data_IF_415928328137
#
_entry.id   IF_415928328137
#
_cell.length_a   1.000
_cell.length_b   1.000
_cell.length_c   1.000
_cell.angle_alpha   90.00
_cell.angle_beta   90.00
_cell.angle_gamma   90.00
#
_symmetry.space_group_name_H-M   'P 1'
#
loop_
_entity.id
_entity.type
_entity.pdbx_description
1 polymer ?
#
# COMPACT_ATOMS: atom_id res chain seq x y z
N UNK A 1 27.76 14.67 -19.72
CA UNK A 1 28.25 16.11 -19.45
C UNK A 1 29.56 16.53 -20.69
N UNK A 2 31.01 15.39 -20.80
CA UNK A 2 31.90 15.78 -21.45
C UNK A 2 31.50 15.87 -22.78
N UNK A 3 30.97 14.54 -23.23
CA UNK A 3 30.47 14.62 -24.93
C UNK A 3 29.35 15.51 -25.31
N UNK A 4 28.81 16.56 -24.42
CA UNK A 4 27.55 17.22 -24.78
C UNK A 4 28.08 18.86 -24.65
N UNK A 5 29.52 19.01 -24.49
CA UNK A 5 30.28 20.54 -24.92
C UNK A 5 29.95 20.93 -26.23
N UNK A 6 29.20 21.56 -26.90
CA UNK A 6 29.18 22.25 -28.30
C UNK A 6 30.15 23.54 -28.13
N UNK A 7 30.94 23.49 -29.34
CA UNK A 7 31.45 25.25 -29.58
C UNK A 7 30.31 26.44 -30.04
N UNK A 8 30.74 27.44 -30.49
CA UNK A 8 30.20 28.63 -30.55
C UNK A 8 29.42 28.31 -31.72
N UNK A 9 29.32 27.93 -32.61
CA UNK A 9 28.82 27.35 -33.77
C UNK A 9 28.13 25.68 -33.48
N UNK A 10 27.35 25.26 -32.18
CA UNK A 10 27.38 24.13 -31.90
C UNK A 10 27.29 22.58 -32.15
N UNK A 11 28.80 22.93 -32.63
CA UNK A 11 29.93 21.40 -33.32
C UNK A 11 30.10 20.58 -31.55
N UNK A 12 29.66 19.68 -31.61
CA UNK A 12 30.39 18.46 -30.69
C UNK A 12 31.46 17.73 -31.06
N UNK A 13 32.26 19.00 -30.72
CA UNK A 13 33.92 18.39 -30.89
C UNK A 13 34.11 17.16 -30.21
N UNK A 14 33.85 17.02 -28.90
CA UNK A 14 34.80 15.90 -28.19
C UNK A 14 33.76 14.23 -28.56
N UNK A 15 32.38 14.55 -29.01
CA UNK A 15 31.99 13.13 -29.56
C UNK A 15 32.77 12.85 -31.09
N UNK A 16 32.44 14.31 -31.95
CA UNK A 16 33.59 14.06 -32.66
C UNK A 16 34.94 13.08 -33.07
N UNK A 17 35.48 13.64 -32.21
CA UNK A 17 37.20 13.03 -31.65
C UNK A 17 36.79 11.78 -31.19
N UNK A 18 36.04 10.94 -30.27
CA UNK A 18 35.66 9.68 -30.12
C UNK A 18 35.07 9.29 -31.30
N UNK A 19 33.93 9.57 -32.39
CA UNK A 19 33.35 8.77 -33.50
C UNK A 19 34.78 8.28 -34.22
N UNK A 20 35.56 9.88 -34.25
CA UNK A 20 36.45 9.50 -34.98
C UNK A 20 37.89 8.87 -34.27
N UNK A 21 38.27 8.35 -33.42
CA UNK A 21 38.87 7.44 -32.70
C UNK A 21 37.88 5.79 -32.87
N UNK A 22 37.17 5.58 -32.91
CA UNK A 22 35.99 4.29 -32.93
C UNK A 22 36.38 3.95 -34.45
N UNK A 23 36.09 4.85 -35.37
CA UNK A 23 36.03 4.65 -36.73
C UNK A 23 37.39 4.17 -37.18
N UNK A 24 38.89 4.85 -36.90
CA UNK A 24 40.28 4.54 -36.86
C UNK A 24 40.49 3.07 -36.34
N UNK A 25 40.35 2.98 -35.02
CA UNK A 25 40.28 1.26 -34.32
C UNK A 25 39.59 0.14 -35.29
N UNK A 26 38.31 0.49 -35.56
CA UNK A 26 37.58 -0.16 -36.78
C UNK A 26 37.92 -0.59 -38.10
N UNK A 27 38.74 0.52 -38.63
CA UNK A 27 39.90 0.42 -40.24
C UNK A 27 40.89 -0.33 -39.50
N UNK A 28 41.72 -0.05 -38.65
CA UNK A 28 42.99 -0.91 -38.17
C UNK A 28 42.32 -2.47 -37.99
N UNK A 29 41.13 -2.65 -37.27
CA UNK A 29 40.59 -3.96 -37.17
C UNK A 29 40.51 -4.86 -38.18
N UNK A 30 39.83 -4.02 -39.20
CA UNK A 30 39.75 -4.67 -40.85
C UNK A 30 40.82 -5.15 -41.75
N UNK A 31 41.73 -4.07 -41.16
CA UNK A 31 43.14 -4.09 -41.99
C UNK A 31 44.06 -5.55 -41.59
N UNK A 32 44.00 -5.75 -40.48
CA UNK A 32 44.58 -7.09 -39.55
C UNK A 32 43.62 -8.09 -39.67
N UNK A 33 42.35 -7.96 -39.60
CA UNK A 33 41.00 -8.69 -39.56
C UNK A 33 40.58 -9.45 -40.39
N UNK A 34 41.09 -9.40 -41.75
CA UNK A 34 40.68 -9.95 -43.11
C UNK A 34 40.07 -9.61 -44.07
N UNK A 35 40.02 -7.96 -43.63
CA UNK A 35 39.56 -6.93 -44.57
C UNK A 35 37.73 -6.04 -44.02
N UNK A 36 37.13 -5.96 -45.22
CA UNK A 36 35.64 -5.67 -44.93
C UNK A 36 34.83 -6.40 -44.25
N UNK A 37 35.48 -7.87 -44.92
CA UNK A 37 34.56 -9.14 -44.04
C UNK A 37 34.30 -9.15 -42.77
N UNK A 38 35.29 -8.71 -41.74
CA UNK A 38 35.69 -8.92 -40.36
C UNK A 38 34.53 -7.75 -39.86
N UNK A 39 34.54 -7.20 -40.40
CA UNK A 39 33.85 -5.19 -39.92
C UNK A 39 32.16 -5.61 -40.02
N UNK A 40 31.98 -6.02 -41.49
CA UNK A 40 30.29 -6.35 -41.91
C UNK A 40 29.66 -7.25 -40.77
N UNK A 41 29.96 -7.84 -40.40
CA UNK A 41 28.81 -8.88 -38.80
C UNK A 41 28.73 -7.93 -37.95
N UNK A 42 29.84 -6.82 -37.62
CA UNK A 42 29.93 -6.42 -36.59
C UNK A 42 28.78 -5.15 -36.52
N UNK A 43 29.04 -4.21 -37.30
CA UNK A 43 27.97 -3.41 -38.15
C UNK A 43 26.65 -4.31 -38.09
N UNK A 44 26.27 -5.24 -38.94
CA UNK A 44 24.65 -5.93 -39.17
C UNK A 44 24.55 -6.25 -37.40
N UNK A 45 25.38 -6.49 -36.55
CA UNK A 45 24.63 -6.99 -35.24
C UNK A 45 24.51 -5.42 -34.52
N UNK A 46 24.62 -4.26 -34.69
CA UNK A 46 24.45 -3.22 -33.72
C UNK A 46 23.25 -2.82 -34.45
N UNK A 47 23.37 -2.74 -36.04
CA UNK A 47 21.68 -2.25 -36.27
C UNK A 47 20.90 -3.59 -35.96
N UNK A 48 20.83 -4.61 -36.13
CA UNK A 48 20.37 -5.52 -35.79
C UNK A 48 19.37 -5.02 -34.55
N UNK A 49 20.52 -5.32 -33.64
CA UNK A 49 19.88 -4.38 -32.21
C UNK A 49 19.37 -3.09 -31.89
N UNK A 50 19.02 -2.25 -33.05
CA UNK A 50 18.55 -0.90 -32.89
C UNK A 50 17.39 -1.45 -33.50
N UNK A 51 16.67 -2.30 -34.62
CA UNK A 51 15.96 -2.69 -35.15
C UNK A 51 14.73 -3.11 -33.88
N UNK A 52 15.77 -4.35 -33.61
CA UNK A 52 14.73 -5.65 -32.45
C UNK A 52 14.36 -4.36 -31.19
N UNK A 53 15.23 -3.79 -30.82
CA UNK A 53 14.67 -2.16 -29.53
C UNK A 53 13.48 -1.79 -30.66
N UNK A 54 13.51 -0.90 -31.45
CA UNK A 54 11.94 -0.18 -32.46
C UNK A 54 10.93 -0.90 -32.63
N UNK A 55 11.33 -2.59 -32.67
CA UNK A 55 9.77 -3.45 -33.10
C UNK A 55 9.08 -3.61 -31.21
N UNK A 56 10.41 -3.58 -30.77
CA UNK A 56 10.38 -4.19 -29.27
C UNK A 56 8.86 -3.15 -28.58
N UNK A 57 9.90 -1.44 -28.68
CA UNK A 57 9.11 -0.66 -28.40
C UNK A 57 7.65 -0.69 -28.90
N UNK A 58 7.29 -0.45 -30.13
CA UNK A 58 6.36 -0.05 -31.16
C UNK A 58 5.31 -1.07 -30.28
N UNK A 59 5.79 -3.00 -30.73
CA UNK A 59 4.83 -3.97 -29.83
C UNK A 59 4.46 -3.23 -28.65
N UNK A 60 5.22 -3.01 -27.46
CA UNK A 60 4.53 -2.99 -26.17
C UNK A 60 3.50 -1.21 -26.55
N UNK A 61 4.14 -0.40 -26.80
CA UNK A 61 2.83 0.20 -27.05
C UNK A 61 1.59 0.46 -27.53
N UNK A 62 1.68 -0.62 -28.63
CA UNK A 62 0.61 -0.79 -29.25
C UNK A 62 -0.70 -2.18 -28.21
N UNK A 63 0.33 -2.49 -27.88
CA UNK A 63 -0.63 -3.74 -26.76
C UNK A 63 -0.91 -2.88 -25.40
N UNK A 64 -0.57 -1.91 -25.15
CA UNK A 64 -1.35 -0.90 -23.95
C UNK A 64 -1.65 -0.29 -24.09
N UNK A 65 -2.51 0.29 -25.42
CA UNK A 65 -3.40 0.94 -26.25
C UNK A 65 -3.12 2.39 -25.69
N UNK A 66 -1.94 3.18 -25.51
CA UNK A 66 -1.51 4.12 -25.06
C UNK A 66 -2.06 5.29 -26.01
N UNK A 67 -2.56 6.08 -25.17
CA UNK A 67 -3.46 6.99 -25.83
C UNK A 67 -2.45 8.17 -26.80
N UNK A 68 -1.16 8.76 -26.15
CA UNK A 68 -0.14 9.35 -26.65
C UNK A 68 0.47 8.91 -27.90
N UNK A 69 0.23 7.44 -28.40
CA UNK A 69 0.90 6.33 -29.58
C UNK A 69 0.02 6.54 -30.75
N UNK A 70 -0.27 7.14 -31.19
CA UNK A 70 -1.12 7.68 -32.59
C UNK A 70 -0.29 7.66 -33.55
N UNK A 71 0.48 6.58 -34.08
CA UNK A 71 1.09 6.95 -35.48
C UNK A 71 -0.14 6.76 -36.66
N UNK A 72 0.35 7.64 -37.47
CA UNK A 72 -0.53 8.03 -38.40
C UNK A 72 -0.74 7.10 -39.53
N UNK A 73 0.38 5.96 -39.61
CA UNK A 73 -0.08 5.03 -40.26
C UNK A 73 -0.04 3.50 -39.63
N UNK A 74 -0.76 3.27 -39.57
CA UNK A 74 -1.36 2.14 -38.00
C UNK A 74 -0.77 0.46 -39.07
N UNK A 75 -0.17 0.12 -38.40
CA UNK A 75 0.50 -0.94 -38.76
C UNK A 75 -0.20 -2.27 -37.53
N UNK A 76 -0.30 -3.30 -38.27
CA UNK A 76 -0.61 -4.58 -37.36
C UNK A 76 0.32 -4.74 -36.58
N UNK A 77 0.12 -5.35 -34.92
CA UNK A 77 0.57 -5.74 -34.19
C UNK A 77 1.55 -7.19 -34.35
N UNK A 78 1.04 -7.85 -35.08
CA UNK A 78 1.90 -8.90 -35.94
C UNK A 78 2.98 -8.71 -36.61
N UNK A 79 3.08 -7.54 -37.32
CA UNK A 79 4.44 -6.66 -38.09
C UNK A 79 5.48 -6.58 -36.94
N UNK A 80 5.51 -5.63 -36.21
CA UNK A 80 6.42 -5.50 -34.96
C UNK A 80 6.72 -6.73 -34.47
N UNK A 81 6.25 -7.79 -33.93
CA UNK A 81 6.20 -8.99 -33.15
C UNK A 81 6.86 -9.62 -34.17
N UNK A 82 7.09 -10.01 -35.76
CA UNK A 82 7.61 -10.75 -36.53
C UNK A 82 9.14 -9.90 -36.77
N UNK A 83 9.11 -8.89 -36.55
CA UNK A 83 10.39 -7.76 -36.81
C UNK A 83 11.75 -8.39 -35.79
N UNK A 84 10.60 -8.03 -34.14
CA UNK A 84 11.52 -8.70 -33.27
C UNK A 84 12.09 -9.33 -33.38
N UNK A 85 11.04 -10.91 -33.29
CA UNK A 85 11.66 -11.88 -33.59
C UNK A 85 12.82 -12.29 -34.76
N UNK A 86 12.22 -11.69 -35.84
CA UNK A 86 13.10 -12.32 -36.69
C UNK A 86 14.64 -11.57 -36.88
N UNK A 87 14.57 -10.27 -36.20
CA UNK A 87 15.87 -9.73 -35.78
C UNK A 87 16.88 -10.62 -34.67
N UNK A 88 16.25 -11.18 -33.87
CA UNK A 88 16.84 -12.10 -32.61
C UNK A 88 17.34 -13.45 -33.34
N UNK A 89 16.77 -13.77 -34.50
CA UNK A 89 16.77 -14.82 -35.02
C UNK A 89 18.08 -14.77 -36.05
N UNK A 90 17.73 -13.91 -36.59
CA UNK A 90 18.83 -13.48 -37.33
C UNK A 90 20.42 -12.92 -36.86
N UNK A 91 19.94 -12.49 -35.67
CA UNK A 91 21.04 -12.06 -34.92
C UNK A 91 22.13 -13.37 -34.16
N UNK A 92 21.36 -14.52 -33.53
CA UNK A 92 22.18 -15.85 -33.29
C UNK A 92 22.15 -16.92 -34.28
N UNK A 93 21.94 -16.53 -35.35
CA UNK A 93 22.33 -17.23 -36.95
C UNK A 93 23.97 -16.45 -37.38
N UNK A 94 23.81 -15.00 -37.03
CA UNK A 94 25.33 -14.46 -37.10
C UNK A 94 26.67 -14.54 -36.41
N UNK A 95 26.56 -14.57 -35.09
CA UNK A 95 27.16 -14.86 -34.04
C UNK A 95 26.24 -15.12 -32.49
N UNK A 96 25.88 -16.31 -32.28
CA UNK A 96 25.43 -16.51 -30.70
C UNK A 96 25.56 -15.92 -29.91
N UNK A 97 27.40 -15.56 -29.74
CA UNK A 97 28.02 -15.30 -28.94
C UNK A 97 27.73 -13.57 -28.32
N UNK A 98 28.28 -13.11 -29.82
CA UNK A 98 27.86 -11.78 -29.93
C UNK A 98 26.69 -11.30 -29.73
N UNK A 99 25.33 -11.96 -30.20
CA UNK A 99 24.07 -11.96 -29.37
C UNK A 99 23.45 -11.75 -28.03
N UNK A 100 23.96 -12.89 -27.22
CA UNK A 100 24.02 -12.80 -25.97
C UNK A 100 24.70 -11.62 -25.36
N UNK A 101 25.60 -11.39 -25.48
CA UNK A 101 26.59 -10.23 -24.98
C UNK A 101 25.74 -9.03 -25.52
N UNK A 102 24.99 -8.60 -26.64
CA UNK A 102 24.63 -7.16 -26.90
C UNK A 102 23.33 -7.43 -26.43
N UNK A 103 22.16 -8.68 -26.07
CA UNK A 103 21.06 -8.85 -25.43
C UNK A 103 21.31 -8.05 -23.92
N UNK A 104 22.28 -8.63 -22.90
CA UNK A 104 23.05 -8.54 -21.85
C UNK A 104 23.31 -7.09 -21.67
N UNK A 105 23.95 -6.27 -22.36
CA UNK A 105 24.33 -5.17 -22.16
C UNK A 105 23.80 -4.05 -22.88
N UNK A 106 22.34 -4.48 -23.40
CA UNK A 106 21.50 -3.65 -23.71
C UNK A 106 20.06 -3.67 -22.41
N UNK A 107 20.04 -4.91 -21.85
CA UNK A 107 19.46 -5.13 -20.37
C UNK A 107 20.32 -4.14 -19.43
N UNK A 108 21.08 -4.41 -19.29
CA UNK A 108 22.22 -4.09 -18.54
C UNK A 108 22.34 -2.17 -18.51
N UNK A 109 22.27 -1.87 -20.09
CA UNK A 109 22.08 -0.73 -20.04
C UNK A 109 20.51 0.09 -19.72
N UNK A 110 19.95 -0.42 -20.06
CA UNK A 110 18.51 -0.23 -19.72
C UNK A 110 18.37 -0.15 -18.17
N UNK A 111 18.70 -0.96 -17.75
CA UNK A 111 18.66 -1.26 -16.06
C UNK A 111 19.15 -0.36 -15.38
N UNK A 112 20.17 -0.01 -15.89
CA UNK A 112 21.54 1.19 -14.95
C UNK A 112 20.96 2.52 -15.50
N UNK A 113 19.65 2.88 -16.95
CA UNK A 113 19.43 4.24 -16.95
C UNK A 113 17.91 4.08 -15.91
N UNK A 114 17.53 2.95 -15.42
CA UNK A 114 16.03 2.79 -14.73
C UNK A 114 16.90 3.25 -13.41
N UNK A 115 17.48 2.69 -13.03
CA UNK A 115 18.03 2.72 -11.32
C UNK A 115 18.70 4.80 -11.10
N UNK A 116 18.89 5.28 -12.21
CA UNK A 116 19.62 6.39 -12.26
C UNK A 116 18.78 7.57 -11.96
N UNK A 117 17.55 7.11 -11.88
CA UNK A 117 16.51 8.21 -11.57
C UNK A 117 16.55 9.66 -12.07
N UNK A 118 16.49 9.96 -13.65
CA UNK A 118 17.12 10.54 -14.33
C UNK A 118 15.64 11.73 -14.67
N UNK A 119 16.20 12.97 -13.39
CA UNK A 119 15.01 13.46 -13.96
C UNK A 119 14.73 14.20 -15.43
N UNK A 120 14.18 13.70 -15.63
CA UNK A 120 13.50 14.09 -17.14
C UNK A 120 12.71 14.93 -16.52
N UNK A 121 12.60 16.04 -17.77
CA UNK A 121 11.31 17.42 -17.44
C UNK A 121 10.06 16.96 -18.19
N UNK A 122 10.15 15.88 -19.06
CA UNK A 122 8.97 15.00 -18.96
C UNK A 122 8.06 13.49 -18.80
N UNK A 123 7.31 13.79 -18.85
CA UNK A 123 6.69 12.95 -17.87
C UNK A 123 7.25 11.38 -18.21
N UNK A 124 7.94 10.56 -17.48
CA UNK A 124 8.63 8.95 -17.81
C UNK A 124 7.64 8.40 -19.07
N UNK A 125 8.11 7.60 -19.96
CA UNK A 125 7.27 6.31 -20.43
C UNK A 125 6.78 5.24 -19.90
N UNK A 126 7.40 5.47 -18.47
CA UNK A 126 7.14 4.28 -17.92
C UNK A 126 5.87 4.47 -16.99
N UNK A 127 5.79 5.73 -16.54
CA UNK A 127 4.27 6.14 -15.86
C UNK A 127 3.21 5.73 -16.47
N UNK A 128 3.16 6.22 -17.74
CA UNK A 128 2.34 6.03 -18.98
C UNK A 128 2.04 4.76 -19.29
N UNK A 129 3.10 3.67 -19.14
CA UNK A 129 2.84 2.11 -19.17
C UNK A 129 2.15 1.22 -17.86
N UNK A 130 2.52 1.77 -16.94
CA UNK A 130 2.42 1.40 -15.26
C UNK A 130 1.02 1.82 -15.03
N UNK A 131 0.46 2.96 -15.67
CA UNK A 131 -0.59 3.46 -15.63
C UNK A 131 -1.59 2.94 -16.38
N UNK A 132 -1.36 2.59 -17.85
CA UNK A 132 -2.16 1.80 -18.58
C UNK A 132 -2.15 0.50 -18.06
N UNK A 133 -1.46 -0.09 -17.64
CA UNK A 133 -1.58 -1.73 -17.07
C UNK A 133 -2.70 -1.58 -15.88
N UNK A 134 -2.63 -0.38 -14.78
CA UNK A 134 -3.01 -0.26 -13.77
C UNK A 134 -4.77 -0.11 -14.35
N UNK A 135 -5.12 0.62 -15.32
CA UNK A 135 -6.16 0.93 -16.06
C UNK A 135 -7.11 -0.32 -16.19
N UNK A 136 -5.96 -0.88 -17.28
CA UNK A 136 -6.76 -1.96 -18.00
C UNK A 136 -7.16 -3.57 -16.80
N UNK A 137 -6.39 -3.35 -15.36
CA UNK A 137 -6.84 -4.25 -14.46
C UNK A 137 -7.68 -4.10 -13.50
N UNK A 138 -8.20 -2.10 -13.39
CA UNK A 138 -9.65 -1.87 -12.73
C UNK A 138 -10.88 -2.29 -13.72
N UNK A 139 -10.73 -1.96 -15.18
CA UNK A 139 -11.42 -2.02 -16.18
C UNK A 139 -12.57 -3.59 -15.89
N UNK A 140 -10.56 -4.70 -15.77
CA UNK A 140 -11.22 -6.03 -15.62
C UNK A 140 -11.97 -6.66 -14.51
N UNK A 141 -11.18 -5.92 -13.67
CA UNK A 141 -11.69 -6.25 -12.05
C UNK A 141 -13.26 -6.12 -12.05
N UNK A 142 -13.48 -4.51 -12.47
CA UNK A 142 -14.69 -4.37 -12.00
C UNK A 142 -15.92 -4.83 -13.13
N UNK A 143 -15.57 -6.27 -13.75
CA UNK A 143 -16.20 -6.87 -14.24
C UNK A 143 -17.03 -7.96 -14.12
N UNK A 144 -15.97 -8.45 -13.19
CA UNK A 144 -16.02 -9.56 -12.00
C UNK A 144 -16.95 -9.84 -11.05
N UNK A 145 -17.11 -10.72 -10.50
CA UNK A 145 -18.22 -10.52 -9.55
C UNK A 145 -17.41 -10.50 -8.19
N UNK A 146 -18.04 -9.32 -6.94
CA UNK A 146 -17.13 -8.59 -5.85
C UNK A 146 -17.32 -10.47 -5.20
N UNK A 147 -15.59 -10.52 -5.25
CA UNK A 147 -15.37 -11.53 -3.95
C UNK A 147 -14.81 -11.16 -2.69
N UNK A 148 -15.45 -9.74 -2.25
CA UNK A 148 -14.90 -9.03 -1.06
C UNK A 148 -14.61 -9.77 0.04
N UNK A 149 -14.83 -11.44 0.40
CA UNK A 149 -14.67 -11.54 1.92
C UNK A 149 -13.72 -12.17 1.91
N UNK A 150 -12.89 -13.05 1.08
CA UNK A 150 -11.71 -13.39 1.07
C UNK A 150 -10.27 -13.05 0.84
N UNK A 151 -10.19 -11.23 0.70
CA UNK A 151 -9.21 -10.73 0.44
C UNK A 151 -9.18 -9.14 0.89
N UNK A 152 -9.37 -9.43 2.57
CA UNK A 152 -9.37 -7.91 2.83
C UNK A 152 -7.93 -8.02 3.08
N UNK A 153 -8.53 -6.34 3.13
CA UNK A 153 -6.70 -5.64 3.28
C UNK A 153 -7.20 -4.40 3.68
N UNK A 154 -6.50 -3.16 4.77
CA UNK A 154 -7.04 -2.30 5.76
C UNK A 154 -6.17 -1.36 4.23
N UNK A 155 -7.35 -0.61 4.15
CA UNK A 155 -7.72 0.42 2.81
C UNK A 155 -8.40 1.58 3.48
N UNK A 156 -7.51 2.45 4.36
CA UNK A 156 -7.40 3.32 5.39
C UNK A 156 -7.73 4.71 5.24
N UNK A 157 -8.78 5.26 5.43
CA UNK A 157 -9.42 6.58 5.43
C UNK A 157 -8.96 7.58 6.56
N UNK A 158 -7.91 8.97 6.57
CA UNK A 158 -7.49 9.11 7.96
C UNK A 158 -7.48 10.40 7.55
N UNK A 159 -8.67 11.38 8.21
CA UNK A 159 -8.67 12.38 7.96
C UNK A 159 -8.37 13.38 9.18
N UNK A 160 -7.27 14.48 8.81
CA UNK A 160 -6.55 15.19 9.69
C UNK A 160 -7.14 16.69 9.56
N UNK A 161 -7.09 16.97 10.57
CA UNK A 161 -7.01 18.52 10.85
C UNK A 161 -5.14 19.19 10.79
N UNK A 162 -4.39 18.70 11.01
CA UNK A 162 -2.89 18.70 11.22
C UNK A 162 -1.65 17.64 10.73
N UNK A 163 -0.93 18.29 10.02
CA UNK A 163 0.41 16.95 10.24
C UNK A 163 0.90 16.67 11.65
N UNK A 164 0.70 17.24 12.42
CA UNK A 164 1.15 16.35 14.00
C UNK A 164 0.37 15.30 14.07
N UNK A 165 -0.87 15.46 14.18
CA UNK A 165 -2.12 14.37 15.10
C UNK A 165 -1.66 13.66 13.95
N UNK A 166 -1.65 13.55 12.53
CA UNK A 166 -0.77 12.33 12.11
C UNK A 166 0.57 11.68 12.36
N UNK A 167 1.31 12.66 12.56
CA UNK A 167 3.03 12.66 12.94
C UNK A 167 2.54 11.63 14.23
N UNK A 168 1.92 11.45 15.05
CA UNK A 168 1.69 10.86 16.35
C UNK A 168 1.03 9.44 16.29
N UNK A 169 0.33 9.39 15.26
CA UNK A 169 -0.25 8.36 14.88
C UNK A 169 0.11 7.28 13.85
N UNK A 170 1.76 8.20 13.25
CA UNK A 170 2.69 7.39 12.06
C UNK A 170 2.80 6.07 12.27
N UNK A 171 3.20 5.56 13.53
CA UNK A 171 3.70 4.32 13.89
C UNK A 171 2.57 3.55 14.19
N UNK A 172 1.43 3.70 14.24
CA UNK A 172 0.22 2.50 14.43
C UNK A 172 -0.35 2.75 13.37
N UNK A 173 -0.55 3.15 12.22
CA UNK A 173 -0.94 3.59 11.18
C UNK A 173 -0.05 3.08 10.34
N UNK A 174 1.21 2.77 10.23
CA UNK A 174 1.95 1.82 9.11
C UNK A 174 2.08 0.36 9.73
N UNK A 175 2.41 -0.18 11.08
CA UNK A 175 2.09 -1.04 11.58
C UNK A 175 0.50 -1.42 11.45
N UNK A 176 -0.29 -0.74 11.24
CA UNK A 176 -2.13 -1.62 10.72
C UNK A 176 -2.24 -1.62 9.21
N UNK A 177 -1.20 -1.18 8.69
CA UNK A 177 -1.75 -1.27 7.28
C UNK A 177 -0.62 -2.20 6.28
N UNK A 178 0.31 -2.23 6.64
CA UNK A 178 1.94 -3.62 6.18
C UNK A 178 1.55 -4.53 6.82
N UNK A 179 1.57 -5.50 5.26
CA UNK A 179 2.38 -5.36 4.54
C UNK A 179 1.11 -5.12 3.14
N UNK A 180 0.15 -5.51 3.16
CA UNK A 180 -0.96 -4.68 2.19
C UNK A 180 -1.90 -4.19 2.68
N UNK A 181 -2.00 -2.75 2.52
CA UNK A 181 -3.17 -1.83 2.51
C UNK A 181 -2.79 -0.91 1.94
N UNK A 182 -3.23 0.22 2.20
CA UNK A 182 -2.74 1.77 1.82
C UNK A 182 -3.47 2.75 3.07
N UNK A 183 -3.41 3.69 2.88
CA UNK A 183 -3.89 5.34 3.50
C UNK A 183 -3.79 6.30 2.67
N UNK A 184 -5.18 6.63 2.64
CA UNK A 184 -5.90 7.59 2.11
C UNK A 184 -5.88 9.29 2.90
N UNK A 185 -4.87 9.66 3.36
CA UNK A 185 -4.77 11.07 3.88
C UNK A 185 -5.67 11.89 3.68
N UNK A 186 -6.85 12.48 4.11
CA UNK A 186 -7.75 13.84 3.91
C UNK A 186 -7.17 14.89 4.53
N UNK A 187 -6.39 15.99 4.13
CA UNK A 187 -6.10 17.29 4.93
C UNK A 187 -7.20 17.98 4.87
N UNK A 188 -8.11 18.27 5.87
CA UNK A 188 -9.08 19.40 6.07
C UNK A 188 -8.61 20.26 7.00
N UNK A 189 -8.89 21.39 6.04
CA UNK A 189 -8.56 22.94 6.48
C UNK A 189 -9.45 23.73 6.55
N UNK A 190 -9.62 25.10 7.19
CA UNK A 190 -10.25 25.49 6.83
C UNK A 190 -9.33 27.28 5.50
N UNK A 191 -9.86 27.85 5.11
CA UNK A 191 -9.69 28.72 4.09
C UNK A 191 -8.36 29.73 4.82
N UNK A 192 -8.45 29.85 5.97
CA UNK A 192 -7.74 30.98 6.77
C UNK A 192 -6.59 30.31 6.87
N UNK A 193 -5.99 29.07 7.11
CA UNK A 193 -5.12 28.30 7.96
C UNK A 193 -4.41 27.25 6.67
N UNK A 194 -3.99 27.53 5.83
CA UNK A 194 -3.77 26.29 4.60
C UNK A 194 -2.14 25.78 5.45
N UNK A 195 -1.30 26.60 6.08
CA UNK A 195 -0.24 26.36 6.46
C UNK A 195 -0.17 24.78 7.63
N UNK A 196 -1.49 24.68 8.29
CA UNK A 196 -0.72 23.30 9.24
C UNK A 196 -0.85 22.52 8.16
N UNK A 197 -1.23 22.06 7.04
CA UNK A 197 -0.96 20.71 6.49
C UNK A 197 0.01 20.83 4.95
N UNK A 198 0.87 21.94 5.12
CA UNK A 198 1.76 22.45 4.33
C UNK A 198 2.90 21.11 3.76
N UNK A 199 2.73 20.21 5.16
CA UNK A 199 3.76 18.46 5.30
C UNK A 199 2.79 17.85 4.85
N UNK A 200 1.95 17.73 4.77
CA UNK A 200 0.81 16.28 4.31
C UNK A 200 1.79 15.39 3.21
N UNK A 201 2.08 15.57 2.30
CA UNK A 201 2.85 15.28 1.26
C UNK A 201 4.09 14.41 1.49
N UNK A 202 4.72 15.21 2.29
CA UNK A 202 5.76 14.60 2.75
C UNK A 202 5.61 13.30 3.52
N UNK A 203 4.58 13.48 4.80
CA UNK A 203 3.96 12.48 5.57
C UNK A 203 3.34 11.72 4.58
N UNK A 204 2.71 11.36 3.34
CA UNK A 204 2.46 10.60 2.87
C UNK A 204 3.34 9.59 2.43
N UNK A 205 4.72 10.26 1.31
CA UNK A 205 5.69 9.78 0.84
C UNK A 205 6.69 9.22 2.04
N UNK A 206 6.64 9.68 3.43
CA UNK A 206 7.29 9.16 4.40
C UNK A 206 6.94 7.08 4.44
N UNK A 207 5.62 7.51 4.59
CA UNK A 207 4.34 5.98 4.42
C UNK A 207 4.94 5.21 3.04
N UNK A 208 5.48 6.11 1.76
CA UNK A 208 5.74 5.45 1.09
C UNK A 208 7.06 4.54 0.67
N UNK A 209 8.27 5.37 1.36
CA UNK A 209 9.40 5.05 1.65
C UNK A 209 9.66 3.87 2.95
N UNK A 210 8.62 4.16 3.65
CA UNK A 210 8.40 2.34 4.69
C UNK A 210 7.38 1.59 4.20
N UNK A 211 7.29 1.58 2.28
CA UNK A 211 6.65 0.62 1.70
C UNK A 211 4.79 0.37 2.38
N UNK A 212 4.34 1.40 2.90
CA UNK A 212 2.39 1.44 2.85
C UNK A 212 2.19 2.50 1.60
N UNK A 213 1.31 1.87 1.05
CA UNK A 213 0.99 2.60 -0.34
C UNK A 213 0.08 3.80 0.40
N UNK A 214 0.34 4.84 0.09
CA UNK A 214 0.01 6.45 0.85
C UNK A 214 -0.54 7.50 -0.19
N UNK A 215 -1.38 8.46 -0.18
CA UNK A 215 -1.60 9.80 -0.79
C UNK A 215 -2.28 9.97 -0.13
N UNK A 216 -2.40 11.49 -0.59
CA UNK A 216 -3.04 12.90 0.32
C UNK A 216 -3.47 13.58 -0.57
N UNK A 217 -4.66 13.95 0.16
CA UNK A 217 -5.66 15.26 -1.24
C UNK A 217 -5.89 15.84 0.31
N UNK A 218 -5.97 17.32 -0.33
CA UNK A 218 -6.40 18.48 0.52
C UNK A 218 -7.84 18.82 0.02
N UNK A 219 -8.91 19.10 1.29
CA UNK A 219 -9.86 19.68 1.49
C UNK A 219 -10.23 20.74 2.14
N UNK A 220 -10.62 21.90 1.42
CA UNK A 220 -11.11 23.23 2.01
C UNK A 220 -12.60 23.20 2.38
N UNK A 221 -12.27 23.15 4.18
CA UNK A 221 -13.44 23.23 4.73
C UNK A 221 -13.57 23.84 5.88
N UNK A 222 -14.30 24.74 6.36
CA UNK A 222 -14.18 25.26 7.29
C UNK A 222 -14.77 24.39 9.13
N UNK A 223 -15.24 23.30 8.52
CA UNK A 223 -15.76 21.98 9.57
C UNK A 223 -15.25 20.51 9.36
N UNK A 224 -14.64 20.00 10.50
CA UNK A 224 -13.50 18.69 10.24
C UNK A 224 -14.84 17.77 10.16
N UNK A 225 -16.16 17.69 10.71
CA UNK A 225 -16.98 16.75 10.63
C UNK A 225 -17.63 16.74 9.26
N UNK A 226 -18.26 18.00 8.27
CA UNK A 226 -18.08 18.07 7.07
C UNK A 226 -17.84 17.62 5.79
N UNK A 227 -16.23 18.09 6.22
CA UNK A 227 -15.30 17.66 5.47
C UNK A 227 -14.95 15.72 4.98
N UNK A 228 -14.96 15.93 7.01
CA UNK A 228 -14.75 14.02 6.39
C UNK A 228 -15.89 13.24 6.59
N UNK A 229 -17.24 13.67 5.93
CA UNK A 229 -18.70 13.17 5.41
C UNK A 229 -18.42 13.34 4.59
N UNK A 230 -17.57 14.45 3.38
CA UNK A 230 -17.65 14.42 2.31
C UNK A 230 -16.88 13.88 1.55
N UNK A 231 -15.68 13.72 2.59
CA UNK A 231 -14.62 12.72 1.51
C UNK A 231 -14.95 11.01 2.08
N UNK A 232 -15.61 10.32 3.25
CA UNK A 232 -16.50 9.17 2.94
C UNK A 232 -17.12 9.35 1.91
N UNK A 233 -17.88 9.86 1.86
CA UNK A 233 -18.93 10.05 0.73
C UNK A 233 -18.53 9.79 -0.86
N UNK A 234 -17.99 10.89 -1.09
CA UNK A 234 -16.78 10.80 -2.29
C UNK A 234 -15.90 9.16 -2.36
N UNK A 235 -15.18 8.79 -1.55
CA UNK A 235 -14.08 8.40 -1.61
C UNK A 235 -15.10 6.95 -1.40
N UNK A 236 -15.78 6.56 -0.99
CA UNK A 236 -16.52 4.77 -0.84
C UNK A 236 -16.89 4.71 -2.29
N UNK A 237 -16.89 5.85 -3.55
CA UNK A 237 -17.56 5.79 -4.80
C UNK A 237 -15.97 5.44 -5.38
N UNK A 238 -14.92 4.94 -5.32
CA UNK A 238 -13.86 5.05 -5.93
C UNK A 238 -13.46 3.40 -6.49
N UNK A 239 -12.65 2.81 -7.23
CA UNK A 239 -12.51 1.72 -7.66
C UNK A 239 -11.63 1.36 -6.33
N UNK A 240 -10.57 1.81 -5.76
CA UNK A 240 -10.08 1.98 -4.72
C UNK A 240 -10.19 2.37 -3.45
N UNK A 241 -11.44 1.49 -2.79
CA UNK A 241 -12.45 2.73 -1.94
C UNK A 241 -12.04 2.08 -0.69
N UNK A 242 -11.58 3.31 0.56
CA UNK A 242 -11.40 2.59 1.92
C UNK A 242 -12.77 1.45 2.38
N UNK A 243 -11.93 1.01 3.24
CA UNK A 243 -12.58 0.23 4.19
C UNK A 243 -12.51 0.40 5.40
N UNK A 244 -11.77 1.47 6.11
CA UNK A 244 -11.66 1.61 7.33
C UNK A 244 -11.81 2.72 7.07
N UNK A 245 -12.60 3.73 8.12
CA UNK A 245 -12.39 5.08 8.61
C UNK A 245 -11.23 5.12 10.24
N UNK A 246 -9.89 5.51 10.34
CA UNK A 246 -9.07 6.18 11.36
C UNK A 246 -9.87 7.42 12.06
N UNK A 247 -10.10 7.18 13.00
CA UNK A 247 -10.46 8.33 14.00
C UNK A 247 -9.26 8.87 15.09
N UNK A 248 -8.44 9.85 15.68
CA UNK A 248 -7.61 9.73 16.82
C UNK A 248 -9.41 9.93 17.48
N UNK A 249 -8.79 9.27 19.01
CA UNK A 249 -9.54 10.17 20.35
C UNK A 249 -8.98 11.43 20.71
N UNK A 250 -9.97 11.90 21.03
CA UNK A 250 -9.64 13.50 21.54
C UNK A 250 -9.03 13.42 22.48
N UNK A 251 -7.82 13.86 22.89
CA UNK A 251 -7.30 14.64 24.49
C UNK A 251 -7.71 15.69 25.19
N UNK A 252 -8.29 16.43 24.10
CA UNK A 252 -9.26 17.22 24.81
C UNK A 252 -9.82 18.19 23.59
N UNK A 253 -11.08 17.98 23.47
CA UNK A 253 -12.35 18.35 22.56
C UNK A 253 -13.46 17.23 22.97
N UNK A 254 -14.71 18.25 21.57
CA UNK A 254 -16.30 17.71 22.05
C UNK A 254 -15.99 16.23 21.25
N UNK A 255 -16.18 15.38 22.48
CA UNK A 255 -16.90 14.33 22.08
C UNK A 255 -17.98 13.92 21.28
N UNK A 256 -18.80 14.92 21.16
CA UNK A 256 -19.99 15.35 20.13
C UNK A 256 -19.65 14.97 19.04
N UNK A 257 -18.08 15.59 18.39
CA UNK A 257 -17.99 15.50 17.13
C UNK A 257 -17.49 13.81 16.56
N UNK A 258 -16.92 13.26 17.43
CA UNK A 258 -16.48 11.61 17.57
C UNK A 258 -17.72 10.98 17.39
N UNK A 259 -18.78 11.54 17.99
CA UNK A 259 -19.95 10.44 18.15
C UNK A 259 -20.74 10.83 16.94
N UNK A 260 -20.57 12.07 16.89
CA UNK A 260 -21.81 11.84 15.01
C UNK A 260 -20.39 11.30 14.04
N UNK A 261 -19.04 11.69 13.98
CA UNK A 261 -18.65 10.66 13.06
C UNK A 261 -19.05 9.17 12.64
N UNK A 262 -18.76 8.74 14.02
CA UNK A 262 -19.05 7.20 14.62
C UNK A 262 -20.14 6.93 14.01
N UNK A 263 -21.35 8.07 14.39
CA UNK A 263 -22.52 7.35 13.62
C UNK A 263 -23.06 7.55 12.14
N UNK A 264 -22.32 8.84 11.85
CA UNK A 264 -22.10 9.04 10.31
C UNK A 264 -21.77 7.71 9.21
N UNK A 265 -20.79 7.11 10.22
CA UNK A 265 -19.71 6.00 9.38
C UNK A 265 -20.35 4.70 9.79
N UNK A 266 -21.22 4.67 10.51
CA UNK A 266 -21.74 3.38 10.98
C UNK A 266 -23.04 3.22 9.59
N UNK A 267 -23.59 4.59 9.26
CA UNK A 267 -24.74 4.54 7.93
C UNK A 267 -24.02 3.81 6.88
N UNK A 268 -23.05 4.64 6.64
CA UNK A 268 -22.01 3.71 5.80
C UNK A 268 -21.73 2.70 5.22
N UNK A 269 -22.22 1.81 4.13
CA UNK A 269 -22.01 0.24 4.09
C UNK A 269 -20.75 -0.15 3.67
N UNK A 270 -19.99 -0.99 3.88
CA UNK A 270 -18.62 -1.31 3.20
C UNK A 270 -17.83 -0.60 4.31
N UNK A 271 -17.81 0.31 5.17
CA UNK A 271 -16.81 0.80 6.09
C UNK A 271 -16.58 0.74 7.45
N UNK A 272 -15.79 0.10 8.26
CA UNK A 272 -15.10 -0.44 9.52
C UNK A 272 -14.33 0.89 10.17
N UNK A 273 -14.66 0.86 11.52
CA UNK A 273 -14.01 2.27 11.97
C UNK A 273 -12.80 1.41 13.12
N UNK A 274 -12.04 2.44 13.26
CA UNK A 274 -10.75 2.32 13.71
C UNK A 274 -10.79 3.68 14.51
N UNK A 275 -11.03 3.81 15.92
CA UNK A 275 -10.63 5.13 16.97
C UNK A 275 -9.75 4.61 17.54
N UNK A 276 -8.58 5.62 17.76
CA UNK A 276 -7.56 5.28 18.25
C UNK A 276 -7.27 5.88 19.08
N UNK A 277 -6.96 5.46 20.45
CA UNK A 277 -6.60 6.24 21.78
C UNK A 277 -5.52 5.79 22.34
N UNK A 278 -4.13 6.64 21.77
CA UNK A 278 -2.89 6.55 21.72
C UNK A 278 -2.81 7.01 23.60
N UNK A 279 -2.06 5.92 24.18
CA UNK A 279 -1.73 6.14 25.93
C UNK A 279 -0.84 7.82 25.87
N UNK A 280 -0.77 8.76 26.48
CA UNK A 280 0.33 9.85 26.69
C UNK A 280 1.32 9.74 27.17
N UNK A 281 1.97 8.58 28.02
CA UNK A 281 3.12 8.28 28.74
C UNK A 281 3.76 7.27 27.93
N UNK A 282 2.91 5.98 27.66
CA UNK A 282 3.72 5.37 27.32
C UNK A 282 3.97 4.54 25.67
N UNK A 283 2.81 5.68 25.30
CA UNK A 283 2.41 5.82 23.81
C UNK A 283 2.35 3.88 23.49
N UNK A 284 2.56 3.67 22.41
CA UNK A 284 2.75 1.90 21.90
C UNK A 284 3.93 0.86 22.55
N UNK A 285 4.32 1.55 23.27
CA UNK A 285 5.11 0.66 24.33
C UNK A 285 6.73 0.19 23.51
N UNK A 286 6.74 -1.46 23.68
CA UNK A 286 7.49 -2.32 23.35
C UNK A 286 6.83 -3.11 21.94
N UNK A 287 5.65 -2.36 21.08
CA UNK A 287 5.09 -3.02 20.39
C UNK A 287 5.59 -4.82 20.35
N UNK A 288 5.24 -5.25 21.31
CA UNK A 288 5.26 -6.72 21.52
C UNK A 288 4.05 -7.41 21.75
N UNK A 289 3.39 -7.11 22.75
CA UNK A 289 1.92 -7.64 23.36
C UNK A 289 0.91 -7.08 22.90
N UNK A 290 -0.16 -7.73 22.15
CA UNK A 290 -1.27 -6.88 21.73
C UNK A 290 -2.30 -8.03 22.29
N UNK A 291 -3.43 -7.07 22.93
CA UNK A 291 -4.48 -8.19 23.57
C UNK A 291 -5.81 -7.42 22.98
N UNK A 292 -6.16 -8.91 22.55
CA UNK A 292 -7.83 -8.32 21.79
C UNK A 292 -9.09 -8.23 22.75
N UNK A 293 -9.83 -7.66 22.77
CA UNK A 293 -10.76 -7.96 24.02
C UNK A 293 -11.98 -8.30 23.75
N UNK A 294 -12.77 -9.58 23.79
CA UNK A 294 -13.91 -10.18 23.54
C UNK A 294 -14.98 -10.15 24.24
N UNK A 295 -15.93 -9.79 24.04
CA UNK A 295 -17.47 -9.58 25.13
C UNK A 295 -17.69 -11.48 25.12
N UNK A 296 -18.13 -11.55 26.13
CA UNK A 296 -19.57 -12.64 26.47
C UNK A 296 -20.27 -13.03 25.22
N UNK A 297 -19.91 -14.56 24.62
CA UNK A 297 -20.43 -14.84 23.56
C UNK A 297 -21.22 -15.63 23.77
N UNK A 298 -21.44 -15.82 25.02
CA UNK A 298 -23.07 -16.87 25.62
C UNK A 298 -24.15 -16.33 25.31
N UNK A 299 -25.68 -17.22 24.99
CA UNK A 299 -25.22 -18.38 26.12
C UNK A 299 -25.48 -19.35 24.32
N UNK A 300 -25.20 -19.05 23.21
CA UNK A 300 -24.90 -19.43 22.18
C UNK A 300 -23.38 -20.08 21.76
N UNK A 301 -22.72 -19.31 22.21
CA UNK A 301 -21.13 -20.10 21.92
C UNK A 301 -20.74 -20.63 20.80
N UNK A 302 -21.54 -20.10 19.50
CA UNK A 302 -21.27 -20.42 18.16
C UNK A 302 -20.14 -19.45 17.17
N UNK A 303 -19.06 -20.12 16.75
CA UNK A 303 -18.09 -19.21 15.86
C UNK A 303 -18.87 -19.24 14.02
N UNK A 304 -19.31 -18.07 13.62
CA UNK A 304 -20.23 -17.91 12.31
C UNK A 304 -19.04 -17.48 11.36
N UNK A 305 -18.83 -17.41 10.08
CA UNK A 305 -18.42 -16.96 8.76
C UNK A 305 -18.67 -15.27 9.30
N UNK A 306 -19.37 -14.52 10.10
CA UNK A 306 -19.37 -13.38 10.32
C UNK A 306 -19.34 -13.46 12.31
N UNK A 307 -18.83 -12.70 12.68
CA UNK A 307 -18.59 -12.85 14.33
C UNK A 307 -18.74 -10.96 14.14
N UNK A 308 -19.86 -11.26 15.18
CA UNK A 308 -20.58 -9.77 15.86
C UNK A 308 -19.66 -8.80 16.00
N UNK A 309 -18.89 -8.22 15.45
CA UNK A 309 -17.84 -7.34 15.64
C UNK A 309 -16.70 -7.69 16.32
N UNK A 310 -16.25 -8.83 15.96
CA UNK A 310 -14.64 -9.49 16.08
C UNK A 310 -13.99 -9.13 14.52
N UNK A 311 -14.38 -9.30 13.32
CA UNK A 311 -13.69 -9.29 12.43
C UNK A 311 -12.94 -9.31 12.50
N UNK A 312 -12.50 -7.74 12.38
CA UNK A 312 -12.02 -6.42 12.36
C UNK A 312 -10.85 -6.63 13.27
N UNK A 313 -11.13 -6.77 14.32
CA UNK A 313 -10.53 -7.00 15.61
C UNK A 313 -9.29 -7.97 15.29
N UNK A 314 -9.76 -9.31 15.11
CA UNK A 314 -8.58 -10.21 14.92
C UNK A 314 -7.75 -10.11 14.16
N UNK A 315 -8.50 -9.58 12.58
CA UNK A 315 -7.73 -9.16 11.45
C UNK A 315 -6.36 -8.37 11.74
N UNK A 316 -7.00 -7.08 12.41
CA UNK A 316 -6.20 -5.98 12.94
C UNK A 316 -4.98 -6.23 13.84
N UNK A 317 -5.37 -6.93 14.47
CA UNK A 317 -4.18 -7.76 15.75
C UNK A 317 -3.27 -8.83 14.59
N UNK A 318 -3.49 -9.86 14.01
CA UNK A 318 -2.99 -10.58 13.48
C UNK A 318 -2.17 -9.53 12.67
N UNK A 319 -2.77 -8.45 11.94
CA UNK A 319 -2.04 -7.78 10.77
C UNK A 319 -0.86 -7.05 11.87
N UNK A 320 -1.12 -6.33 12.83
CA UNK A 320 -0.20 -5.39 13.63
C UNK A 320 0.92 -6.67 14.53
N UNK A 321 0.16 -7.23 14.20
CA UNK A 321 1.47 -8.39 15.16
C UNK A 321 2.47 -8.74 14.06
N UNK A 322 1.91 -9.13 12.94
CA UNK A 322 2.72 -9.08 12.06
C UNK A 322 4.17 -8.59 11.96
N UNK A 323 3.76 -7.32 12.16
CA UNK A 323 5.19 -6.21 12.02
C UNK A 323 5.55 -5.95 13.06
N UNK A 324 5.18 -5.92 14.34
CA UNK A 324 5.72 -6.10 15.37
C UNK A 324 6.67 -7.27 15.77
N UNK A 325 5.88 -8.21 15.08
CA UNK A 325 6.84 -9.62 15.15
C UNK A 325 6.84 -9.89 16.95
N UNK A 326 5.20 -9.60 17.27
CA UNK A 326 4.63 -9.58 18.66
C UNK A 326 4.05 -11.18 18.52
N UNK A 327 3.41 -11.15 19.81
CA UNK A 327 1.95 -11.80 20.35
C UNK A 327 1.25 -11.41 20.88
N UNK A 328 -0.17 -12.17 20.40
CA UNK A 328 -1.52 -11.71 20.76
C UNK A 328 -1.80 -12.46 21.48
N UNK A 329 -2.63 -11.62 22.82
CA UNK A 329 -3.40 -12.28 23.97
C UNK A 329 -5.16 -12.22 23.20
N UNK A 330 -5.62 -13.15 22.99
CA UNK A 330 -7.19 -13.22 23.12
C UNK A 330 -8.06 -13.50 24.53
N UNK A 331 -8.51 -12.30 24.94
CA UNK A 331 -9.01 -11.68 26.64
C UNK A 331 -10.61 -11.99 26.37
N UNK A 332 -11.35 -12.58 26.95
CA UNK A 332 -12.48 -12.54 27.49
C UNK A 332 -13.01 -12.54 29.17
N UNK A 333 -13.75 -11.72 29.43
CA UNK A 333 -14.06 -11.31 30.80
C UNK A 333 -15.74 -12.19 30.19
N UNK A 334 -16.09 -13.06 31.64
CA UNK A 334 -16.72 -13.95 32.21
C UNK A 334 -17.86 -13.48 33.80
N UNK A 335 -18.99 -13.69 34.02
CA UNK A 335 -19.44 -12.82 34.38
C UNK A 335 -19.63 -13.96 35.75
N UNK A 336 -19.79 -15.57 35.44
CA UNK A 336 -19.61 -16.59 35.89
C UNK A 336 -18.35 -17.68 36.08
N UNK A 337 -18.35 -18.48 37.01
CA UNK A 337 -16.97 -19.28 37.12
C UNK A 337 -17.29 -20.64 35.84
N UNK A 338 -18.38 -20.55 36.02
CA UNK A 338 -19.68 -21.81 35.32
C UNK A 338 -19.37 -21.51 33.84
N UNK A 339 -19.30 -20.26 33.41
CA UNK A 339 -19.20 -20.23 31.98
C UNK A 339 -17.61 -20.16 31.45
N UNK A 340 -16.69 -19.97 32.00
CA UNK A 340 -15.16 -19.58 31.96
C UNK A 340 -15.17 -21.02 31.16
N UNK A 341 -15.09 -22.41 31.30
CA UNK A 341 -14.89 -23.34 30.51
C UNK A 341 -15.00 -23.26 28.97
N UNK A 342 -16.59 -22.74 29.23
CA UNK A 342 -17.12 -22.67 27.68
C UNK A 342 -16.36 -21.42 27.06
N UNK A 343 -16.28 -20.45 27.77
CA UNK A 343 -15.54 -19.40 26.89
C UNK A 343 -13.93 -19.57 26.66
N UNK A 344 -13.34 -20.33 27.23
CA UNK A 344 -11.77 -20.86 26.91
C UNK A 344 -11.77 -21.44 25.49
N UNK A 345 -13.00 -22.60 25.77
CA UNK A 345 -13.35 -23.46 24.44
C UNK A 345 -13.51 -22.43 23.20
N UNK A 346 -14.13 -21.70 23.29
CA UNK A 346 -14.46 -20.52 22.21
C UNK A 346 -13.28 -19.93 22.07
N UNK A 347 -12.34 -19.72 22.71
CA UNK A 347 -11.46 -18.90 22.14
C UNK A 347 -10.39 -20.01 21.54
N UNK A 348 -10.63 -21.00 22.38
CA UNK A 348 -9.51 -22.28 21.35
C UNK A 348 -9.71 -22.18 20.18
N UNK A 349 -10.85 -22.40 19.69
CA UNK A 349 -12.13 -22.35 18.39
C UNK A 349 -11.31 -21.46 17.56
N UNK A 350 -11.62 -20.26 17.63
CA UNK A 350 -11.28 -19.26 17.08
C UNK A 350 -9.78 -19.14 16.83
N UNK A 351 -9.15 -19.38 17.40
CA UNK A 351 -7.26 -19.33 17.24
C UNK A 351 -7.13 -20.08 16.76
N UNK A 352 -7.91 -21.51 16.33
CA UNK A 352 -8.00 -23.14 15.22
C UNK A 352 -8.27 -21.98 13.67
N UNK A 353 -9.54 -21.61 13.86
CA UNK A 353 -10.47 -21.52 13.01
C UNK A 353 -9.52 -20.23 12.01
N UNK A 354 -9.80 -18.90 12.83
CA UNK A 354 -8.48 -18.16 12.71
C UNK A 354 -7.35 -18.09 11.91
N UNK A 355 -6.43 -19.41 11.92
CA UNK A 355 -5.26 -19.63 12.24
C UNK A 355 -4.12 -19.02 12.52
N UNK A 356 -4.54 -18.51 14.36
CA UNK A 356 -3.76 -17.43 14.22
C UNK A 356 -2.53 -18.56 15.03
N UNK A 357 -1.82 -17.27 14.81
CA UNK A 357 -0.10 -17.83 15.66
C UNK A 357 -0.14 -19.01 16.73
N UNK A 358 0.73 -20.01 16.96
CA UNK A 358 0.64 -20.69 18.25
C UNK A 358 0.94 -20.22 19.35
N UNK A 359 1.86 -18.96 19.44
CA UNK A 359 1.90 -18.74 20.60
C UNK A 359 0.93 -17.58 21.42
N UNK A 360 -0.43 -17.61 20.51
CA UNK A 360 -1.64 -16.81 20.78
C UNK A 360 -1.99 -17.60 22.21
N UNK A 361 -1.90 -16.53 23.26
CA UNK A 361 -2.53 -16.53 24.94
C UNK A 361 -3.66 -16.30 24.90
N UNK A 362 -4.41 -17.34 25.15
CA UNK A 362 -6.00 -17.13 26.10
C UNK A 362 -6.04 -17.15 27.07
N UNK A 363 -6.60 -16.03 27.62
CA UNK A 363 -6.88 -15.47 29.24
C UNK A 363 -8.62 -15.49 29.10
N UNK A 364 -9.20 -15.81 30.15
CA UNK A 364 -10.17 -16.22 30.69
C UNK A 364 -10.35 -15.56 31.86
N UNK A 365 -10.59 -14.03 32.50
CA UNK A 365 -10.95 -13.51 33.57
C UNK A 365 -12.75 -14.15 33.74
N UNK A 366 -12.62 -14.01 35.31
CA UNK A 366 -13.98 -14.34 35.78
C UNK A 366 -14.38 -13.36 36.69
N UNK A 367 -15.80 -12.40 36.78
CA UNK A 367 -16.31 -11.36 37.53
C UNK A 367 -16.33 -10.28 36.80
N UNK A 368 -16.02 -8.95 37.46
CA UNK A 368 -16.68 -7.43 36.16
C UNK A 368 -15.59 -7.29 35.46
N UNK A 369 -16.14 -6.80 34.26
CA UNK A 369 -14.92 -6.06 33.54
C UNK A 369 -13.97 -5.07 33.80
N UNK A 370 -14.60 -4.50 34.52
CA UNK A 370 -13.84 -3.26 35.53
C UNK A 370 -12.50 -3.97 36.28
N UNK A 371 -12.46 -4.62 37.15
CA UNK A 371 -12.03 -5.44 37.67
C UNK A 371 -10.76 -6.56 36.88
N UNK A 372 -11.60 -7.14 36.17
CA UNK A 372 -10.37 -7.72 34.98
C UNK A 372 -9.23 -7.59 34.45
N UNK A 373 -10.02 -5.93 34.00
CA UNK A 373 -9.14 -4.76 33.11
C UNK A 373 -7.83 -4.66 33.88
N UNK A 374 -8.18 -4.14 35.22
CA UNK A 374 -7.15 -3.61 36.14
C UNK A 374 -6.02 -5.03 36.57
N UNK A 375 -6.59 -6.26 36.44
CA UNK A 375 -5.95 -7.32 36.78
C UNK A 375 -5.56 -8.19 35.55
N UNK A 376 -5.48 -7.42 34.41
CA UNK A 376 -5.37 -8.08 33.23
C UNK A 376 -3.70 -7.98 32.65
N UNK A 377 -2.74 -8.66 32.30
CA UNK A 377 -1.43 -8.67 32.01
C UNK A 377 -1.11 -7.38 31.07
N UNK A 378 0.09 -6.63 31.54
CA UNK A 378 0.37 -5.50 30.83
C UNK A 378 0.36 -5.60 29.25
N UNK A 379 -0.23 -4.96 28.44
CA UNK A 379 -0.11 -4.75 27.16
C UNK A 379 0.10 -3.78 26.34
N UNK A 380 0.83 -3.93 24.66
CA UNK A 380 1.63 -2.48 24.47
C UNK A 380 0.14 -1.42 23.57
N UNK A 381 -0.62 -2.52 23.36
CA UNK A 381 -1.86 -2.20 22.59
C UNK A 381 -2.96 -2.83 23.08
N UNK A 382 -4.33 -2.46 23.57
CA UNK A 382 -5.65 -2.91 23.62
C UNK A 382 -6.27 -3.48 22.28
N UNK A 383 -7.06 -3.75 21.84
CA UNK A 383 -8.14 -4.24 20.56
C UNK A 383 -9.47 -3.98 21.20
N UNK A 384 -10.47 -3.37 21.11
CA UNK A 384 -11.86 -3.69 21.80
C UNK A 384 -12.46 -3.69 20.81
N UNK A 385 -14.07 -4.41 21.01
CA UNK A 385 -14.97 -4.08 20.16
C UNK A 385 -15.85 -3.02 20.44
N UNK A 386 -16.46 -2.28 19.29
CA UNK A 386 -16.93 -0.96 19.70
C UNK A 386 -18.56 -1.31 18.75
N UNK A 387 -19.58 -0.94 19.60
CA UNK A 387 -20.83 -1.04 19.35
C UNK A 387 -21.32 -0.22 18.31
N UNK A 388 -22.65 -0.75 17.76
CA UNK A 388 -23.26 -0.15 16.63
C UNK A 388 -23.13 1.84 16.72
N UNK A 389 -23.84 1.73 18.05
CA UNK A 389 -24.02 2.96 18.98
C UNK A 389 -22.90 3.04 19.82
N UNK A 390 -21.87 3.79 19.59
CA UNK A 390 -20.85 3.66 20.68
C UNK A 390 -21.03 4.38 21.99
N UNK A 391 -21.00 4.06 23.15
CA UNK A 391 -20.83 4.71 24.40
C UNK A 391 -19.40 5.03 24.69
N UNK A 392 -19.26 6.34 24.24
CA UNK A 392 -18.21 7.20 24.36
C UNK A 392 -17.89 7.15 25.98
N UNK A 393 -18.55 7.33 26.72
CA UNK A 393 -18.51 7.07 28.37
C UNK A 393 -17.44 5.74 28.97
N UNK A 394 -18.08 4.68 28.13
CA UNK A 394 -17.27 3.64 28.38
C UNK A 394 -15.86 3.58 27.53
N UNK A 395 -15.55 3.97 26.20
CA UNK A 395 -14.65 4.35 25.66
C UNK A 395 -13.45 5.05 26.63
N UNK A 396 -13.86 5.92 27.10
CA UNK A 396 -12.92 7.38 28.07
C UNK A 396 -12.78 6.55 29.11
N UNK A 397 -13.47 5.14 30.03
CA UNK A 397 -13.50 4.91 31.24
C UNK A 397 -12.41 3.59 30.71
N UNK A 398 -12.47 3.23 29.59
CA UNK A 398 -11.50 2.08 28.96
C UNK A 398 -10.05 2.86 29.04
N UNK A 399 -9.19 3.96 28.69
CA UNK A 399 -8.85 4.55 27.88
C UNK A 399 -7.75 5.34 29.24
N UNK A 400 -8.76 5.28 30.63
CA UNK A 400 -8.27 6.19 31.86
C UNK A 400 -7.86 4.43 32.33
N UNK A 401 -8.40 3.57 32.68
CA UNK A 401 -8.36 2.26 33.18
C UNK A 401 -6.89 1.81 32.87
N UNK A 402 -6.92 1.47 31.46
CA UNK A 402 -5.52 0.71 30.68
C UNK A 402 -4.41 1.44 30.99
N UNK A 403 -3.72 0.78 30.99
CA UNK A 403 -1.88 1.31 31.64
C UNK A 403 -2.00 0.79 29.73
N UNK A 404 -2.10 1.32 28.64
CA UNK A 404 -1.98 0.98 26.90
C UNK A 404 -2.92 1.66 26.55
N UNK A 405 -2.07 1.56 25.33
CA UNK A 405 -2.67 2.45 23.55
C UNK A 405 -4.18 1.67 23.49
N UNK A 406 -5.18 1.79 23.17
CA UNK A 406 -6.69 1.46 22.76
C UNK A 406 -6.46 1.76 21.43
N UNK A 407 -7.28 0.60 20.55
CA UNK A 407 -8.22 0.85 19.69
C UNK A 407 -9.52 0.52 19.98
N UNK A 408 -10.27 1.15 19.62
CA UNK A 408 -11.60 0.73 19.58
C UNK A 408 -12.31 0.40 17.99
N UNK A 409 -12.79 -0.40 17.67
CA UNK A 409 -13.06 -1.33 16.68
C UNK A 409 -14.25 -1.79 15.86
N UNK A 410 -15.15 -1.27 15.03
CA UNK A 410 -16.22 -1.60 14.52
C UNK A 410 -16.01 -1.86 13.00
N UNK A 411 -16.81 -3.41 12.94
CA UNK A 411 -16.39 -4.00 11.47
C UNK A 411 -17.48 -3.66 10.25
N UNK A 412 -17.13 -3.48 9.34
CA UNK A 412 -17.75 -3.17 8.42
C UNK A 412 -18.71 -4.32 7.47
N UNK A 413 -18.56 -5.35 7.81
CA UNK A 413 -19.29 -6.30 7.44
C UNK A 413 -19.08 -7.39 5.97
N UNK A 414 -18.54 -6.57 6.21
CA UNK A 414 -17.44 -7.00 4.67
C UNK A 414 -16.15 -8.36 4.96
N UNK A 415 -15.54 -7.60 6.20
CA UNK A 415 -14.32 -8.56 6.99
C UNK A 415 -15.06 -10.13 7.14
N UNK A 416 -14.15 -11.00 7.44
CA UNK A 416 -14.23 -12.18 7.71
C UNK A 416 -12.58 -12.90 7.92
N UNK A 417 -12.39 -13.11 9.63
CA UNK A 417 -11.28 -13.73 10.07
C UNK A 417 -11.26 -15.21 9.67
N UNK A 418 -12.41 -15.80 9.44
CA UNK A 418 -12.16 -16.72 9.28
C UNK A 418 -12.69 -17.62 7.67
N UNK A 419 -12.50 -17.13 6.69
CA UNK A 419 -12.25 -16.97 5.64
C UNK A 419 -11.30 -17.69 4.44
#
# INVERSE_FOLDING_TARGET
RFFAQETDAGEPRHAMLATAVIVLLAIGFALFGGGLNAIAPLITMFFLITYFMLNAVVLIEQTLNMVSFRPTFAIRRIVPLIGMVGCLVVMVLINPLFSLVAIILALFVYAYLIHRQLNAPWEDVRSGLFLSLARWAVERVSKLPTATERTWSPNILAPVSSTKALRGSYRFLTAMTLPKGSIHIIGIYPPEQPAQLADVDTLARAFLTDGVAAWASLLEENDFIDGTRAAMEVLTGGFFRPNLLYLPWPSNGSRERVAWLLKRAADLPHIGIALFAQHPIVGLGQEQVITVWMREQGPDWRLGLRLANLDLAVLMAYQIRQNWNGRINLCMVVDEEATRQAAQTFLEELRSLARLPSNTAILVMVGEFWTAVSQAPAADLSILGLQSHPNLDFVEKVVKIMDASCVFVRDSGDESALA
#
